data_IF_567327909609
#
_entry.id   IF_567327909609
#
_cell.length_a   1.000
_cell.length_b   1.000
_cell.length_c   1.000
_cell.angle_alpha   90.00
_cell.angle_beta   90.00
_cell.angle_gamma   90.00
#
_symmetry.space_group_name_H-M   'P 1'
#
loop_
_entity.id
_entity.type
_entity.pdbx_description
1 polymer ?
#
# COMPACT_ATOMS: atom_id res chain seq x y z
N UNK A 1 -17.56 -69.44 -0.51
CA UNK A 1 -17.47 -68.75 0.38
C UNK A 1 -16.55 -67.61 -0.72
N UNK A 2 -16.92 -67.43 -1.47
CA UNK A 2 -16.84 -65.47 -1.55
C UNK A 2 -15.38 -64.66 -1.25
N UNK A 3 -14.68 -64.48 -2.17
CA UNK A 3 -13.14 -63.79 -1.75
C UNK A 3 -13.45 -62.23 -2.13
N UNK A 4 -13.69 -61.46 -1.33
CA UNK A 4 -14.25 -59.99 -1.29
C UNK A 4 -13.32 -59.36 -2.03
N UNK A 5 -13.32 -58.70 -3.02
CA UNK A 5 -12.45 -57.73 -3.71
C UNK A 5 -12.36 -56.66 -2.80
N UNK A 6 -10.92 -55.87 -2.67
CA UNK A 6 -10.53 -54.72 -1.69
C UNK A 6 -10.57 -53.57 -2.70
N UNK A 7 -11.90 -52.67 -3.04
CA UNK A 7 -11.75 -51.90 -4.19
C UNK A 7 -10.65 -50.80 -2.99
N UNK A 8 -9.31 -50.39 -3.71
CA UNK A 8 -7.86 -49.53 -3.36
C UNK A 8 -8.53 -48.15 -3.64
N UNK A 9 -9.58 -47.44 -3.32
CA UNK A 9 -9.81 -46.14 -3.27
C UNK A 9 -8.58 -44.74 -3.67
N UNK A 10 -7.66 -45.09 -2.93
CA UNK A 10 -6.44 -45.03 -3.35
C UNK A 10 -5.61 -44.86 -4.56
N UNK A 11 -5.81 -46.31 -5.27
CA UNK A 11 -5.58 -46.13 -6.45
C UNK A 11 -6.29 -45.65 -7.66
N UNK A 12 -7.91 -45.04 -7.62
CA UNK A 12 -8.49 -45.05 -7.92
C UNK A 12 -8.09 -43.25 -8.00
N UNK A 13 -7.95 -42.80 -6.91
CA UNK A 13 -8.03 -41.27 -7.21
C UNK A 13 -6.56 -40.54 -7.54
N UNK A 14 -5.87 -41.57 -7.17
CA UNK A 14 -4.26 -41.62 -8.67
C UNK A 14 -4.57 -41.96 -9.50
N UNK A 15 -5.57 -42.47 -9.72
CA UNK A 15 -5.73 -42.83 -11.70
C UNK A 15 -6.63 -42.00 -12.52
N UNK A 16 -7.60 -41.69 -11.82
CA UNK A 16 -8.59 -40.50 -12.30
C UNK A 16 -8.55 -39.16 -12.43
N UNK A 17 -7.01 -38.65 -12.45
CA UNK A 17 -7.03 -37.26 -12.48
C UNK A 17 -6.37 -36.76 -13.65
N UNK A 18 -5.69 -37.93 -15.20
CA UNK A 18 -5.37 -37.24 -16.26
C UNK A 18 -6.06 -37.13 -17.54
N UNK A 19 -7.54 -37.65 -17.07
CA UNK A 19 -8.09 -37.26 -18.08
C UNK A 19 -8.67 -35.58 -18.13
N UNK A 20 -9.45 -35.40 -16.80
CA UNK A 20 -10.14 -34.13 -16.11
C UNK A 20 -9.06 -32.61 -16.28
N UNK A 21 -7.56 -33.13 -16.37
CA UNK A 21 -6.49 -32.27 -16.26
C UNK A 21 -5.81 -31.84 -17.54
N UNK A 22 -6.24 -32.59 -18.61
CA UNK A 22 -6.22 -32.30 -20.12
C UNK A 22 -7.50 -31.84 -20.21
N UNK A 23 -8.25 -32.16 -19.89
CA UNK A 23 -9.80 -31.17 -20.56
C UNK A 23 -10.05 -29.88 -20.08
N UNK A 24 -9.68 -29.11 -18.46
CA UNK A 24 -9.54 -28.29 -18.03
C UNK A 24 -7.89 -27.14 -18.53
N UNK A 25 -7.35 -28.36 -18.41
CA UNK A 25 -5.84 -27.42 -19.76
C UNK A 25 -6.44 -27.12 -21.06
N UNK A 26 -7.11 -27.88 -21.84
CA UNK A 26 -7.84 -27.07 -23.08
C UNK A 26 -8.90 -26.12 -23.04
N UNK A 27 -9.94 -26.42 -21.83
CA UNK A 27 -11.11 -25.47 -22.02
C UNK A 27 -10.10 -24.08 -21.24
N UNK A 28 -8.92 -23.94 -20.39
CA UNK A 28 -8.28 -22.59 -20.14
C UNK A 28 -7.71 -21.90 -21.32
N UNK A 29 -7.01 -23.09 -21.97
CA UNK A 29 -6.08 -22.65 -23.49
C UNK A 29 -7.59 -21.69 -24.07
N UNK A 30 -8.56 -22.36 -24.37
CA UNK A 30 -9.73 -21.89 -25.27
C UNK A 30 -10.11 -20.70 -24.80
N UNK A 31 -10.11 -20.34 -23.18
CA UNK A 31 -10.44 -19.36 -22.58
C UNK A 31 -9.28 -18.00 -22.82
N UNK A 32 -8.38 -18.59 -22.67
CA UNK A 32 -7.08 -17.28 -23.19
C UNK A 32 -7.25 -16.75 -24.69
N UNK A 33 -6.70 -17.98 -25.73
CA UNK A 33 -7.15 -17.23 -27.06
C UNK A 33 -8.19 -16.75 -27.25
N UNK A 34 -9.55 -16.75 -26.66
CA UNK A 34 -11.08 -16.33 -27.00
C UNK A 34 -10.38 -14.30 -26.59
N UNK A 35 -9.99 -14.87 -25.47
CA UNK A 35 -9.56 -13.09 -24.79
C UNK A 35 -8.57 -12.49 -25.46
N UNK A 36 -7.97 -13.37 -26.36
CA UNK A 36 -6.77 -12.74 -26.98
C UNK A 36 -6.70 -12.58 -28.79
N UNK A 37 -7.72 -13.15 -28.79
CA UNK A 37 -8.47 -12.33 -30.39
C UNK A 37 -8.82 -11.30 -30.53
N UNK A 38 -10.00 -11.22 -29.39
CA UNK A 38 -10.57 -10.08 -29.12
C UNK A 38 -9.62 -8.74 -29.20
N UNK A 39 -8.69 -8.24 -29.18
CA UNK A 39 -7.31 -7.51 -28.88
C UNK A 39 -6.29 -7.62 -30.32
N UNK A 40 -6.19 -9.08 -31.47
CA UNK A 40 -5.42 -8.48 -32.44
C UNK A 40 -6.17 -8.33 -33.51
N UNK A 41 -7.43 -7.68 -33.85
CA UNK A 41 -8.08 -6.90 -35.35
C UNK A 41 -7.15 -5.71 -34.92
N UNK A 42 -6.00 -4.87 -35.93
CA UNK A 42 -5.84 -4.08 -36.42
C UNK A 42 -4.18 -5.15 -37.24
N UNK A 43 -3.81 -4.50 -38.45
CA UNK A 43 -3.16 -4.83 -39.33
C UNK A 43 -1.75 -3.86 -39.08
N UNK A 44 -0.73 -3.92 -39.44
CA UNK A 44 0.56 -3.54 -39.26
C UNK A 44 0.76 -2.55 -39.80
N UNK A 45 0.69 -0.60 -39.26
CA UNK A 45 1.66 0.01 -39.09
C UNK A 45 2.61 0.98 -38.48
N UNK A 46 3.07 1.19 -38.29
CA UNK A 46 3.86 2.05 -37.21
C UNK A 46 3.65 2.63 -36.31
N UNK A 47 4.66 2.15 -35.10
CA UNK A 47 4.70 1.87 -33.59
C UNK A 47 4.21 3.60 -33.06
N UNK A 48 2.92 3.63 -32.35
CA UNK A 48 2.64 4.35 -31.10
C UNK A 48 3.97 4.24 -29.96
N UNK A 49 3.90 5.26 -29.06
CA UNK A 49 4.88 5.52 -28.32
C UNK A 49 4.40 4.78 -27.22
N UNK A 50 4.99 3.63 -26.76
CA UNK A 50 4.74 2.83 -25.25
C UNK A 50 4.14 3.84 -23.87
N UNK A 51 2.74 3.39 -22.91
CA UNK A 51 2.66 4.33 -22.30
C UNK A 51 3.70 4.62 -21.04
N UNK A 52 4.59 6.07 -21.61
CA UNK A 52 5.61 6.19 -20.78
C UNK A 52 5.41 6.43 -19.29
N UNK A 53 6.08 5.08 -18.70
CA UNK A 53 6.73 4.75 -17.51
C UNK A 53 6.36 6.61 -17.08
N UNK A 54 5.65 7.37 -15.93
CA UNK A 54 6.05 8.67 -15.75
C UNK A 54 7.21 8.52 -14.94
N UNK A 55 8.61 9.00 -15.53
CA UNK A 55 9.69 8.96 -14.90
C UNK A 55 8.90 10.11 -13.49
N UNK A 56 9.53 9.45 -12.80
CA UNK A 56 9.48 10.10 -11.08
C UNK A 56 10.13 11.65 -11.56
N UNK A 57 9.26 12.52 -11.67
CA UNK A 57 9.87 13.89 -11.71
C UNK A 57 10.77 14.26 -10.50
N UNK A 58 11.61 15.07 -10.81
CA UNK A 58 12.54 15.07 -9.98
C UNK A 58 12.24 15.54 -8.71
N UNK A 59 11.21 15.86 -8.00
CA UNK A 59 10.64 17.08 -6.96
C UNK A 59 10.34 16.27 -5.71
N UNK A 60 9.87 14.89 -6.10
CA UNK A 60 9.53 14.11 -4.91
C UNK A 60 10.22 12.80 -4.49
N UNK A 61 11.34 13.40 -3.97
CA UNK A 61 12.58 12.70 -3.03
C UNK A 61 11.81 12.66 -1.47
N UNK A 62 10.86 12.04 -1.17
CA UNK A 62 10.08 11.50 0.09
C UNK A 62 10.84 10.41 0.25
N UNK A 63 11.57 10.90 1.97
CA UNK A 63 12.50 10.20 2.77
C UNK A 63 11.16 9.07 3.46
N UNK A 64 11.34 7.95 3.75
CA UNK A 64 10.52 7.49 5.07
C UNK A 64 11.44 7.45 5.61
N UNK A 65 10.66 8.15 6.78
CA UNK A 65 11.27 7.84 8.37
C UNK A 65 10.26 6.77 9.57
N UNK A 66 10.81 5.96 10.47
CA UNK A 66 10.29 5.26 11.69
C UNK A 66 10.18 5.77 12.68
N UNK A 67 9.31 6.53 13.39
CA UNK A 67 9.43 7.26 14.51
C UNK A 67 8.69 6.54 15.69
N UNK A 68 9.08 5.50 17.01
CA UNK A 68 8.14 5.63 18.44
C UNK A 68 7.81 7.02 18.98
N UNK A 69 6.38 6.79 18.89
CA UNK A 69 5.80 7.27 19.70
C UNK A 69 5.39 6.94 21.06
N UNK A 70 5.19 7.47 21.85
CA UNK A 70 4.51 7.70 23.56
C UNK A 70 3.05 7.20 23.04
N UNK A 71 2.11 6.01 23.63
CA UNK A 71 0.89 5.70 23.59
C UNK A 71 -0.44 7.18 23.67
N UNK A 72 0.36 7.66 24.73
CA UNK A 72 -0.64 9.21 25.27
C UNK A 72 -0.38 10.03 23.59
N UNK A 73 0.80 10.52 23.23
CA UNK A 73 0.97 10.75 22.02
C UNK A 73 0.22 10.08 20.30
N UNK A 74 0.26 9.03 20.62
CA UNK A 74 -0.25 8.37 19.77
C UNK A 74 -1.88 8.84 19.73
N UNK A 75 -2.41 8.46 21.02
CA UNK A 75 -3.97 8.82 20.96
C UNK A 75 -4.56 10.16 20.97
N UNK A 76 -3.33 11.12 21.82
CA UNK A 76 -3.71 12.42 21.10
C UNK A 76 -3.84 13.05 19.23
N UNK A 77 -2.55 12.21 18.94
CA UNK A 77 -3.00 12.31 17.20
C UNK A 77 -3.82 11.97 16.71
N UNK A 78 -4.52 10.65 17.09
CA UNK A 78 -5.94 10.24 16.39
C UNK A 78 -7.09 11.11 16.60
N UNK A 79 -7.38 11.64 18.04
CA UNK A 79 -8.34 12.53 18.79
C UNK A 79 -8.09 13.60 17.69
N UNK A 80 -6.49 14.46 17.52
CA UNK A 80 -6.43 15.55 16.57
C UNK A 80 -6.87 15.37 15.64
N UNK A 81 -6.63 14.05 14.95
CA UNK A 81 -7.29 14.13 13.43
C UNK A 81 -8.52 13.82 13.26
N UNK A 82 -9.93 13.46 13.96
CA UNK A 82 -11.02 13.49 14.12
C UNK A 82 -11.41 14.64 14.48
N UNK A 83 -10.58 15.59 15.42
CA UNK A 83 -11.17 17.24 15.35
C UNK A 83 -11.26 17.83 14.13
N UNK A 84 -9.79 17.65 13.84
CA UNK A 84 -9.81 18.27 12.36
C UNK A 84 -10.63 17.99 11.13
N UNK A 85 -10.94 17.01 11.40
CA UNK A 85 -12.08 15.96 10.20
C UNK A 85 -13.80 16.71 10.51
N UNK A 86 -13.58 17.33 11.69
CA UNK A 86 -15.08 17.75 12.33
C UNK A 86 -15.33 19.37 11.40
N UNK A 87 -14.08 19.81 11.24
CA UNK A 87 -13.40 21.06 11.60
C UNK A 87 -13.47 21.60 9.33
N UNK A 88 -12.93 20.41 9.20
CA UNK A 88 -12.96 20.48 7.42
C UNK A 88 -14.03 20.29 6.49
N UNK A 89 -14.34 20.81 5.18
CA UNK A 89 -15.28 20.53 4.49
C UNK A 89 -15.06 18.49 4.44
N UNK A 90 -16.09 18.08 4.06
CA UNK A 90 -16.18 16.55 4.12
C UNK A 90 -15.20 16.16 2.33
N UNK A 91 -14.96 16.85 1.79
CA UNK A 91 -14.15 16.45 0.50
C UNK A 91 -12.82 16.30 1.20
N UNK A 92 -12.42 17.27 2.00
CA UNK A 92 -11.17 17.40 1.86
C UNK A 92 -10.96 16.08 3.15
N UNK A 93 -11.70 15.75 4.10
CA UNK A 93 -11.51 14.75 4.85
C UNK A 93 -10.68 13.85 4.70
N UNK A 94 -10.74 13.22 3.64
CA UNK A 94 -9.65 12.04 2.61
C UNK A 94 -8.01 12.43 3.06
N UNK A 95 -8.07 14.01 2.96
CA UNK A 95 -6.63 14.28 3.02
C UNK A 95 -5.84 14.45 3.99
N UNK A 96 -6.58 14.32 5.01
CA UNK A 96 -6.01 14.71 6.41
C UNK A 96 -5.61 12.94 7.00
N UNK A 97 -4.52 13.08 7.29
CA UNK A 97 -3.73 11.62 7.68
C UNK A 97 -2.92 12.35 9.08
N UNK A 98 -2.69 11.15 9.77
CA UNK A 98 -1.67 11.38 10.65
C UNK A 98 0.00 11.69 10.47
N UNK A 99 0.21 11.24 9.25
CA UNK A 99 0.98 11.51 8.39
C UNK A 99 1.13 12.97 7.78
N UNK A 100 0.44 13.41 7.58
CA UNK A 100 0.36 15.09 7.45
C UNK A 100 0.03 15.41 8.11
N UNK A 101 -0.46 15.64 9.53
CA UNK A 101 -0.54 16.26 10.71
C UNK A 101 1.13 16.11 11.30
N UNK A 102 1.87 14.89 11.14
CA UNK A 102 3.03 15.46 12.08
C UNK A 102 4.07 15.90 11.18
N UNK A 103 3.90 15.39 9.57
CA UNK A 103 4.93 16.22 8.75
C UNK A 103 4.45 17.93 8.98
N UNK A 104 3.40 18.46 9.07
CA UNK A 104 3.02 20.07 9.21
C UNK A 104 3.53 20.81 10.60
N UNK A 105 2.93 19.59 11.87
CA UNK A 105 3.80 19.84 12.72
C UNK A 105 5.32 20.38 12.83
N UNK A 106 6.33 19.41 12.36
CA UNK A 106 7.45 19.25 12.81
C UNK A 106 8.47 20.35 11.13
N UNK A 107 7.51 20.08 10.31
CA UNK A 107 7.71 22.02 9.72
C UNK A 107 7.74 23.43 10.52
N UNK A 108 6.47 23.10 11.08
CA UNK A 108 6.51 24.45 12.04
C UNK A 108 7.55 24.91 12.88
N UNK A 109 7.46 23.64 13.94
CA UNK A 109 8.39 23.65 14.86
C UNK A 109 9.73 23.48 14.76
N UNK A 110 10.35 23.49 13.28
CA UNK A 110 11.90 23.53 12.44
C UNK A 110 11.23 25.23 12.27
N UNK A 111 10.94 25.70 11.63
CA UNK A 111 10.68 27.05 11.48
C UNK A 111 10.90 27.99 12.23
N UNK A 112 9.82 27.53 13.56
CA UNK A 112 10.42 28.62 15.05
C UNK A 112 11.57 28.65 15.31
N UNK A 113 12.32 27.12 15.16
CA UNK A 113 13.82 27.04 15.72
C UNK A 113 14.73 27.92 14.71
N UNK A 114 14.11 28.12 13.60
CA UNK A 114 15.55 28.64 12.08
C UNK A 114 15.15 30.19 12.63
N UNK A 115 13.66 30.89 13.35
CA UNK A 115 13.45 32.12 13.44
C UNK A 115 14.08 32.47 14.59
N UNK A 116 14.17 31.59 15.76
CA UNK A 116 14.27 32.41 17.08
C UNK A 116 15.36 31.31 17.64
N UNK A 117 16.07 30.85 16.76
CA UNK A 117 17.46 29.92 17.69
C UNK A 117 17.17 29.59 18.96
N UNK A 118 18.45 29.84 19.81
CA UNK A 118 18.13 29.63 21.02
C UNK A 118 16.81 29.63 21.89
N UNK A 119 16.00 30.99 21.72
CA UNK A 119 15.14 31.15 22.22
C UNK A 119 13.59 30.55 21.51
N UNK A 120 13.55 29.79 21.00
CA UNK A 120 12.32 28.43 20.16
C UNK A 120 12.28 28.28 21.34
N UNK A 121 10.95 27.55 20.80
CA UNK A 121 10.25 26.89 21.81
C UNK A 121 10.35 25.23 21.78
N UNK A 122 11.24 24.80 21.33
CA UNK A 122 12.02 23.66 20.59
C UNK A 122 13.36 23.60 21.58
N UNK A 123 13.63 24.43 21.37
CA UNK A 123 15.17 24.31 22.45
C UNK A 123 14.69 24.44 23.81
N UNK A 124 13.69 25.25 24.16
CA UNK A 124 13.50 25.58 26.01
C UNK A 124 13.16 23.92 26.76
N UNK A 125 11.94 23.42 25.76
CA UNK A 125 11.76 22.08 25.93
C UNK A 125 12.54 20.80 26.09
N UNK A 126 13.36 20.79 25.09
CA UNK A 126 14.61 19.58 25.23
C UNK A 126 15.67 20.25 26.09
N UNK A 127 16.13 21.45 26.39
CA UNK A 127 17.09 21.81 27.45
C UNK A 127 16.41 21.61 28.98
N UNK A 128 15.21 21.52 29.08
CA UNK A 128 14.72 21.65 30.48
C UNK A 128 13.74 19.86 30.43
N UNK A 129 13.77 19.22 29.26
CA UNK A 129 14.25 17.73 29.89
C UNK A 129 15.60 17.31 29.63
N UNK A 130 16.39 17.61 29.22
CA UNK A 130 17.99 17.71 29.57
C UNK A 130 18.21 17.82 31.22
N UNK A 131 17.93 18.74 31.97
CA UNK A 131 18.08 19.23 32.95
C UNK A 131 16.96 18.67 33.95
N UNK A 132 16.14 17.39 34.08
CA UNK A 132 14.90 16.81 34.49
C UNK A 132 15.78 15.77 34.66
N UNK A 133 16.85 15.57 34.18
CA UNK A 133 17.02 13.94 34.13
C UNK A 133 18.42 14.00 34.77
#
# INVERSE_FOLDING_TARGET
MSAKNKHDIMDDLLKGAEEDAAHEASSLAKLIHRTGESLRATTPAESPPDPEHKKPSPGDSKKKSTHYLSEEIFEDLDDAREKINELVHPRLKSRISKSRIVNQALSMILKDFEEKGEKSHLMKEILKDIRKK
#
